data_IF_219995322828
#
_entry.id   IF_219995322828
#
_cell.length_a   1.000
_cell.length_b   1.000
_cell.length_c   1.000
_cell.angle_alpha   90.00
_cell.angle_beta   90.00
_cell.angle_gamma   90.00
#
_symmetry.space_group_name_H-M   'P 1'
#
loop_
_entity.id
_entity.type
_entity.pdbx_description
1 polymer ?
#
# COMPACT_ATOMS: atom_id res chain seq x y z
N UNK A 1 19.44 -12.71 -20.59
CA UNK A 1 19.02 -11.30 -20.85
C UNK A 1 18.15 -11.24 -21.53
N UNK A 2 16.77 -10.81 -21.43
CA UNK A 2 15.70 -10.34 -22.01
C UNK A 2 15.95 -8.84 -21.88
N UNK A 3 16.57 -8.10 -23.70
CA UNK A 3 16.26 -6.41 -23.42
C UNK A 3 14.64 -6.06 -23.23
N UNK A 4 14.46 -5.23 -21.74
CA UNK A 4 13.66 -4.32 -21.69
C UNK A 4 12.54 -4.22 -22.67
N UNK A 5 11.43 -4.03 -23.30
CA UNK A 5 11.31 -3.13 -24.41
C UNK A 5 11.45 -1.72 -24.28
N UNK A 6 11.66 -0.90 -25.34
CA UNK A 6 11.90 0.08 -25.16
C UNK A 6 10.51 0.98 -24.59
N UNK A 7 10.57 1.41 -23.66
CA UNK A 7 9.57 2.86 -23.18
C UNK A 7 9.11 2.09 -21.52
N UNK A 8 9.61 1.03 -20.86
CA UNK A 8 9.25 1.37 -19.74
C UNK A 8 10.30 1.42 -18.48
N UNK A 9 10.06 2.35 -17.87
CA UNK A 9 10.70 3.15 -16.93
C UNK A 9 10.43 2.29 -15.35
N UNK A 10 11.31 1.30 -15.56
CA UNK A 10 11.27 0.46 -14.50
C UNK A 10 11.75 1.41 -13.03
N UNK A 11 10.71 1.84 -12.43
CA UNK A 11 11.70 2.90 -11.13
C UNK A 11 11.40 2.56 -9.76
N UNK A 12 12.31 2.53 -8.81
CA UNK A 12 11.89 1.66 -7.63
C UNK A 12 11.18 3.17 -6.75
N UNK A 13 10.51 2.52 -5.54
CA UNK A 13 9.80 3.75 -5.05
C UNK A 13 9.69 3.62 -3.47
N UNK A 14 9.30 3.80 -2.52
CA UNK A 14 8.65 3.62 -1.50
C UNK A 14 7.36 4.08 -1.51
N UNK A 15 6.43 3.02 -1.00
CA UNK A 15 4.96 3.48 -0.42
C UNK A 15 4.88 3.33 1.48
N UNK A 16 4.32 4.83 1.91
CA UNK A 16 4.18 4.49 3.37
C UNK A 16 2.49 4.29 3.51
N UNK A 17 2.22 3.20 3.68
CA UNK A 17 0.62 3.18 4.19
C UNK A 17 0.66 3.28 5.71
N UNK A 18 -0.43 4.54 5.94
CA UNK A 18 -0.67 4.48 7.41
C UNK A 18 -1.92 4.34 8.03
N UNK A 19 -2.10 3.67 8.59
CA UNK A 19 -3.37 2.99 9.55
C UNK A 19 -3.88 3.55 10.13
N UNK A 20 -4.61 4.66 10.32
CA UNK A 20 -5.26 5.39 11.47
C UNK A 20 -6.63 4.97 12.15
N UNK A 21 -6.99 4.71 13.12
CA UNK A 21 -7.72 4.63 14.53
C UNK A 21 -7.81 2.70 13.83
N UNK A 22 -6.37 2.14 14.15
CA UNK A 22 -7.06 0.76 13.84
C UNK A 22 -7.41 0.11 15.63
N UNK A 23 -8.18 -0.87 15.27
CA UNK A 23 -8.96 -1.19 16.75
C UNK A 23 -8.03 -2.06 17.84
N UNK A 24 -8.35 -1.60 18.58
CA UNK A 24 -7.53 -2.35 19.87
C UNK A 24 -7.19 -3.75 19.44
N UNK A 25 -5.89 -4.36 19.82
CA UNK A 25 -5.77 -5.78 20.11
C UNK A 25 -6.06 -6.65 18.39
N UNK A 26 -6.09 -6.07 17.42
CA UNK A 26 -5.89 -6.58 16.26
C UNK A 26 -4.96 -6.20 15.20
N UNK A 27 -3.98 -7.57 15.12
CA UNK A 27 -2.79 -7.75 14.13
C UNK A 27 -3.30 -7.52 12.96
N UNK A 28 -2.79 -6.45 12.52
CA UNK A 28 -2.25 -6.05 10.82
C UNK A 28 -1.00 -6.47 10.21
N UNK A 29 -0.93 -6.76 8.87
CA UNK A 29 -0.12 -7.01 8.28
C UNK A 29 -0.08 -6.62 6.65
N UNK A 30 0.84 -6.01 6.02
CA UNK A 30 0.69 -5.70 4.64
C UNK A 30 0.99 -7.52 3.70
N UNK A 31 0.25 -7.47 2.82
CA UNK A 31 0.60 -8.84 1.65
C UNK A 31 1.87 -8.71 0.63
N UNK A 32 2.43 -9.77 1.29
CA UNK A 32 3.36 -9.89 -0.13
C UNK A 32 3.42 -11.22 -1.02
N UNK A 33 3.15 -10.96 -2.08
CA UNK A 33 2.55 -12.27 -3.16
C UNK A 33 1.24 -13.14 -2.30
N UNK A 34 1.61 -14.26 -2.05
CA UNK A 34 0.58 -15.34 -2.06
C UNK A 34 -0.08 -15.25 -0.35
N UNK A 35 0.82 -15.31 0.15
CA UNK A 35 -0.02 -15.62 1.51
C UNK A 35 1.74 -14.90 2.73
N UNK A 36 2.61 -14.35 2.14
CA UNK A 36 4.15 -13.62 3.29
C UNK A 36 3.06 -12.15 3.50
N UNK A 37 3.65 -12.21 4.78
CA UNK A 37 3.26 -10.97 5.84
C UNK A 37 4.31 -9.94 5.88
N UNK A 38 3.98 -8.83 5.79
CA UNK A 38 4.76 -7.39 6.14
C UNK A 38 4.14 -7.19 7.45
N UNK A 39 4.81 -7.14 8.62
CA UNK A 39 4.88 -6.20 9.76
C UNK A 39 4.96 -4.85 9.68
N UNK A 40 3.90 -4.41 10.36
CA UNK A 40 3.84 -2.75 10.72
C UNK A 40 5.70 -2.50 11.16
N UNK A 41 6.25 -1.33 10.32
CA UNK A 41 7.42 -0.90 10.49
C UNK A 41 7.29 0.11 12.12
N UNK A 42 6.28 0.69 12.19
CA UNK A 42 5.44 1.56 13.50
C UNK A 42 4.14 1.43 14.10
N UNK A 43 4.45 0.20 15.47
CA UNK A 43 3.01 0.80 15.74
C UNK A 43 2.73 2.18 17.43
N UNK A 44 2.16 2.82 17.35
CA UNK A 44 1.69 3.70 18.26
C UNK A 44 0.40 4.30 18.46
N UNK A 45 -0.32 3.34 19.38
CA UNK A 45 -1.69 3.59 20.37
C UNK A 45 -2.16 2.79 19.15
N UNK A 46 -3.07 3.47 18.05
CA UNK A 46 -4.46 3.06 16.99
C UNK A 46 -3.43 3.65 15.86
N UNK A 47 -2.18 3.90 15.78
CA UNK A 47 -1.53 3.95 14.19
C UNK A 47 -0.75 3.25 13.90
N UNK A 48 -0.99 2.74 12.70
CA UNK A 48 0.43 1.63 12.02
C UNK A 48 0.71 1.96 10.76
N UNK A 49 2.09 2.09 10.64
CA UNK A 49 2.77 2.67 9.68
C UNK A 49 3.52 1.26 8.70
N UNK A 50 3.26 1.28 7.35
CA UNK A 50 3.96 0.43 7.48
C UNK A 50 4.39 1.09 5.54
N UNK A 51 5.58 0.12 5.29
CA UNK A 51 6.74 0.89 4.22
C UNK A 51 7.25 -0.09 3.29
N UNK A 52 6.51 0.19 2.16
CA UNK A 52 6.25 -0.98 1.09
C UNK A 52 7.32 -1.12 -0.43
N UNK A 53 8.27 -1.56 -0.34
CA UNK A 53 9.04 -1.70 -1.49
C UNK A 53 7.95 -2.01 -2.89
N UNK A 54 8.30 -0.94 -3.66
CA UNK A 54 7.40 -0.94 -4.95
C UNK A 54 8.40 -0.60 -6.11
N UNK A 55 7.86 -1.09 -7.53
CA UNK A 55 8.03 -0.55 -8.50
C UNK A 55 7.59 -0.29 -9.99
N UNK A 56 7.33 0.64 -10.15
CA UNK A 56 6.45 1.76 -10.79
C UNK A 56 6.90 1.18 -12.36
N UNK A 57 5.92 1.26 -13.58
CA UNK A 57 6.31 1.33 -14.62
C UNK A 57 5.39 1.98 -15.75
N UNK A 58 5.38 2.06 -16.79
CA UNK A 58 4.57 2.51 -17.73
C UNK A 58 4.07 1.27 -18.56
N UNK A 59 2.52 1.56 -18.89
CA UNK A 59 2.31 0.88 -19.29
C UNK A 59 1.31 1.12 -21.17
N UNK A 60 1.47 0.63 -21.89
CA UNK A 60 1.05 0.96 -23.13
C UNK A 60 -0.45 0.82 -23.08
N UNK A 61 -1.02 2.50 -23.64
CA UNK A 61 -2.17 2.53 -23.58
C UNK A 61 -2.48 3.01 -22.55
N UNK A 62 -1.73 3.42 -21.48
CA UNK A 62 -1.98 4.24 -20.11
C UNK A 62 -1.52 5.19 -19.78
N UNK A 63 -2.29 5.81 -19.38
CA UNK A 63 -1.46 7.58 -18.62
C UNK A 63 -1.35 7.54 -17.04
N UNK A 64 -1.48 6.56 -16.58
CA UNK A 64 -1.28 6.21 -15.24
C UNK A 64 -0.30 5.34 -14.79
N UNK A 65 0.73 5.39 -14.11
CA UNK A 65 1.88 4.34 -13.90
C UNK A 65 1.22 3.10 -13.05
N UNK A 66 1.52 1.91 -13.67
CA UNK A 66 1.34 0.63 -13.01
C UNK A 66 2.67 0.80 -11.83
N UNK A 67 2.04 -0.07 -10.44
CA UNK A 67 2.31 -0.66 -9.74
C UNK A 67 3.02 -1.99 -9.42
N UNK A 68 4.10 -2.53 -9.73
CA UNK A 68 4.68 -3.84 -9.68
C UNK A 68 5.40 -4.19 -8.28
N UNK A 69 5.67 -5.37 -8.45
CA UNK A 69 6.50 -5.67 -7.10
C UNK A 69 5.71 -7.02 -6.15
N UNK A 70 5.94 -7.59 -5.29
CA UNK A 70 5.56 -8.30 -4.86
C UNK A 70 4.36 -7.71 -4.20
N UNK A 71 4.27 -6.42 -3.44
CA UNK A 71 3.19 -6.03 -2.78
C UNK A 71 1.98 -5.84 -3.68
N UNK A 72 2.31 -5.61 -5.19
CA UNK A 72 1.33 -4.90 -6.08
C UNK A 72 0.34 -6.39 -6.61
N UNK A 73 -1.03 -5.94 -6.33
CA UNK A 73 -2.13 -7.09 -6.24
C UNK A 73 -2.98 -7.14 -7.20
N UNK A 74 -3.93 -7.81 -7.50
CA UNK A 74 -4.96 -7.99 -9.14
C UNK A 74 -3.64 -7.61 -10.39
N UNK A 75 -4.81 -7.56 -11.31
CA UNK A 75 -4.59 -6.84 -12.82
C UNK A 75 -4.16 -5.97 -12.93
N UNK A 76 -3.21 -6.24 -13.67
CA UNK A 76 -2.62 -4.86 -14.19
C UNK A 76 -3.46 -3.76 -14.55
N UNK A 77 -5.05 -3.57 -15.09
CA UNK A 77 -5.67 -2.65 -14.97
C UNK A 77 -6.24 -2.17 -13.93
N UNK A 78 -5.85 -2.60 -12.87
CA UNK A 78 -6.60 -2.39 -11.42
C UNK A 78 -5.56 -2.89 -10.73
N UNK A 79 -4.54 -2.61 -10.19
CA UNK A 79 -3.57 -2.93 -9.14
C UNK A 79 -3.97 -2.14 -7.43
N UNK A 80 -3.67 -2.83 -6.73
CA UNK A 80 -4.17 -2.50 -5.09
C UNK A 80 -3.03 -3.19 -4.42
N UNK A 81 -2.80 -2.53 -3.08
CA UNK A 81 -2.37 -3.26 -1.83
C UNK A 81 -3.02 -4.04 -0.90
N UNK A 82 -2.68 -5.29 -0.60
CA UNK A 82 -3.92 -5.87 -0.01
C UNK A 82 -3.22 -5.52 1.70
N UNK A 83 -4.07 -5.04 2.55
CA UNK A 83 -3.87 -5.23 4.14
C UNK A 83 -4.33 -5.84 4.78
N UNK A 84 -4.25 -7.24 5.14
CA UNK A 84 -4.37 -8.40 6.25
C UNK A 84 -5.01 -7.87 7.38
N UNK A 85 -5.80 -8.43 8.16
CA UNK A 85 -6.18 -8.11 9.78
C UNK A 85 -6.37 -9.75 10.16
N UNK A 86 -6.44 -9.78 11.36
CA UNK A 86 -6.52 -11.04 12.37
C UNK A 86 -5.90 -12.13 11.73
N UNK A 87 -7.35 -13.31 11.38
CA UNK A 87 -6.47 -14.62 11.25
C UNK A 87 -5.30 -14.69 9.79
N UNK A 88 -5.61 -13.58 9.21
CA UNK A 88 -5.48 -13.07 7.66
C UNK A 88 -3.87 -12.35 7.86
N UNK A 89 -3.88 -12.06 8.75
CA UNK A 89 -2.80 -11.15 9.82
C UNK A 89 -1.77 -11.80 10.54
N UNK A 90 -1.98 -13.32 10.19
CA UNK A 90 -1.71 -14.63 11.59
C UNK A 90 -1.81 -14.45 12.79
N UNK A 91 -3.03 -13.75 13.17
CA UNK A 91 -3.46 -13.75 14.85
C UNK A 91 -4.37 -14.65 14.81
N UNK A 92 -4.37 -16.07 15.14
CA UNK A 92 -4.51 -17.34 15.64
C UNK A 92 -6.11 -17.40 16.50
N UNK A 93 -5.77 -16.18 17.40
CA UNK A 93 -7.26 -16.26 18.45
C UNK A 93 -8.16 -15.08 18.22
N UNK A 94 -8.15 -14.80 17.35
CA UNK A 94 -9.16 -13.97 16.96
C UNK A 94 -10.76 -13.71 15.93
N UNK A 95 -11.84 -12.91 16.19
CA UNK A 95 -12.49 -13.07 15.83
C UNK A 95 -12.57 -12.86 14.20
N UNK A 96 -11.26 -12.20 13.90
CA UNK A 96 -11.29 -11.39 12.60
C UNK A 96 -10.68 -11.88 11.60
N UNK A 97 -11.25 -12.07 10.41
CA UNK A 97 -10.64 -12.92 9.39
C UNK A 97 -10.85 -11.81 7.88
N UNK A 98 -10.21 -11.18 7.79
CA UNK A 98 -10.54 -9.78 7.24
C UNK A 98 -9.13 -9.40 6.22
N UNK A 99 -9.26 -8.56 5.36
CA UNK A 99 -8.72 -8.45 3.99
C UNK A 99 -9.39 -6.86 3.58
N UNK A 100 -8.14 -5.90 3.55
CA UNK A 100 -8.90 -4.97 2.59
C UNK A 100 -7.97 -4.29 1.43
N UNK A 101 -8.30 -3.55 0.40
CA UNK A 101 -7.79 -3.51 -0.62
C UNK A 101 -7.57 -1.54 -1.19
N UNK A 102 -6.38 -1.40 -0.96
CA UNK A 102 -5.70 0.29 -0.94
C UNK A 102 -5.53 0.19 -2.68
N UNK A 103 -6.50 0.85 -3.08
CA UNK A 103 -6.10 1.09 -4.67
C UNK A 103 -5.05 2.06 -5.01
N UNK A 104 -4.21 1.65 -5.98
CA UNK A 104 -3.11 2.21 -6.48
C UNK A 104 -3.57 3.49 -7.63
N UNK A 105 -4.71 3.18 -8.23
CA UNK A 105 -5.43 4.05 -10.13
C UNK A 105 -4.87 5.36 -9.41
N UNK A 106 -5.16 5.82 -8.64
CA UNK A 106 -5.02 7.41 -8.62
C UNK A 106 -3.52 7.81 -8.00
N UNK A 107 -2.26 6.69 -8.10
CA UNK A 107 -1.09 7.63 -8.17
C UNK A 107 -0.91 7.83 -9.71
N UNK A 108 -0.63 9.06 -9.84
CA UNK A 108 -0.39 9.55 -11.19
C UNK A 108 0.95 9.68 -11.23
N UNK A 109 1.74 9.77 -12.72
CA UNK A 109 3.50 10.42 -13.00
C UNK A 109 3.35 11.74 -12.33
N UNK A 110 2.94 12.36 -11.90
CA UNK A 110 3.17 13.74 -11.51
C UNK A 110 3.36 13.32 -9.52
N UNK A 111 2.81 12.93 -9.19
CA UNK A 111 2.86 11.89 -7.41
C UNK A 111 4.50 11.48 -7.47
N UNK A 112 4.75 10.56 -9.14
CA UNK A 112 5.55 9.86 -8.70
C UNK A 112 6.87 10.63 -8.95
N UNK A 113 6.81 10.96 -10.16
CA UNK A 113 7.89 12.11 -10.33
C UNK A 113 8.49 12.99 -8.94
N UNK A 114 7.75 13.89 -8.72
CA UNK A 114 7.95 14.67 -7.21
C UNK A 114 8.50 13.49 -6.03
N UNK A 115 8.14 12.66 -5.95
CA UNK A 115 8.56 11.36 -4.64
C UNK A 115 10.10 11.05 -5.38
N UNK A 116 10.39 11.04 -6.69
CA UNK A 116 11.61 10.69 -7.11
C UNK A 116 12.58 11.73 -6.89
N UNK A 117 12.22 12.67 -7.16
CA UNK A 117 12.48 14.24 -7.39
C UNK A 117 13.46 14.41 -6.01
N UNK A 118 13.07 14.30 -4.37
CA UNK A 118 13.32 13.89 -3.11
C UNK A 118 13.74 13.09 -2.82
N UNK A 119 15.23 13.39 -2.09
CA UNK A 119 15.80 12.39 -1.33
C UNK A 119 15.14 12.14 -0.22
N UNK A 120 14.89 10.32 -0.16
CA UNK A 120 14.11 10.00 1.21
C UNK A 120 12.90 10.00 1.15
N UNK A 121 11.93 10.32 0.25
CA UNK A 121 10.35 10.49 -0.07
C UNK A 121 10.07 9.04 -0.49
N UNK A 122 8.26 8.72 -0.22
CA UNK A 122 7.64 7.95 -0.24
C UNK A 122 6.82 8.93 -0.74
N UNK A 123 5.63 7.99 -2.17
CA UNK A 123 4.26 7.97 -1.70
C UNK A 123 3.17 7.45 -0.84
N UNK A 124 2.63 8.18 0.18
CA UNK A 124 1.87 8.30 1.28
C UNK A 124 0.44 7.51 1.02
N UNK A 125 -0.64 7.03 2.17
CA UNK A 125 -1.44 6.75 1.31
C UNK A 125 -2.10 6.79 3.20
N UNK A 126 -2.95 7.24 3.54
CA UNK A 126 -3.80 7.13 4.96
C UNK A 126 -5.40 6.41 4.54
N UNK A 127 -5.26 5.96 5.45
CA UNK A 127 -6.69 4.96 5.46
C UNK A 127 -7.26 4.81 6.78
N UNK A 128 -8.40 4.37 7.24
CA UNK A 128 -9.09 4.26 8.21
C UNK A 128 -8.77 2.53 8.87
N UNK A 129 -8.03 2.02 9.99
CA UNK A 129 -8.02 1.34 10.15
C UNK A 129 -9.38 0.46 10.75
N UNK A 130 -10.48 1.08 10.99
CA UNK A 130 -11.53 0.53 11.63
C UNK A 130 -13.12 0.53 10.40
N UNK A 131 -13.86 -0.42 10.61
CA UNK A 131 -15.26 -0.60 9.49
C UNK A 131 -16.19 0.26 10.75
N UNK A 132 -17.06 0.48 10.01
CA UNK A 132 -18.59 0.78 10.40
C UNK A 132 -19.12 -0.53 11.75
N UNK A 133 -18.56 -1.63 11.94
CA UNK A 133 -18.77 -2.35 13.03
C UNK A 133 -17.69 -2.63 14.40
N UNK A 134 -16.98 -2.31 13.88
CA UNK A 134 -15.70 -1.60 14.91
C UNK A 134 -14.74 -2.65 15.02
N UNK A 135 -15.00 -3.09 13.76
CA UNK A 135 -13.92 -4.59 13.31
C UNK A 135 -12.36 -3.60 13.12
N UNK A 136 -11.87 -4.37 12.54
CA UNK A 136 -11.14 -3.73 11.34
C UNK A 136 -11.42 -3.57 9.96
N UNK A 137 -10.86 -2.57 8.97
CA UNK A 137 -11.41 -2.36 8.06
C UNK A 137 -11.24 -3.56 6.75
N UNK A 138 -12.01 -3.54 5.92
CA UNK A 138 -12.18 -4.75 4.78
C UNK A 138 -12.71 -4.00 3.25
N UNK A 139 -12.40 -4.67 2.24
CA UNK A 139 -13.19 -4.67 1.32
C UNK A 139 -12.30 -4.01 1.01
N UNK A 140 -12.76 -2.41 -0.49
CA UNK A 140 -11.79 -1.18 -0.66
C UNK A 140 -11.99 -0.41 -0.06
N UNK A 141 -10.89 -0.19 0.46
CA UNK A 141 -10.85 1.55 1.40
C UNK A 141 -10.65 2.52 0.90
N UNK A 142 -11.44 3.83 1.20
CA UNK A 142 -10.98 5.42 0.14
C UNK A 142 -9.53 5.49 0.77
N UNK A 143 -9.02 6.06 0.40
CA UNK A 143 -7.74 6.87 1.60
C UNK A 143 -8.67 8.34 1.73
N UNK A 144 -7.67 8.27 2.92
CA UNK A 144 -8.34 10.13 3.86
C UNK A 144 -7.67 10.83 3.39
N UNK A 145 -8.05 12.06 3.72
CA UNK A 145 -7.40 13.57 3.36
C UNK A 145 -7.10 14.10 1.84
N UNK A 146 -7.71 13.34 0.88
CA UNK A 146 -8.47 13.27 -0.57
C UNK A 146 -7.02 12.84 -1.72
N UNK A 147 -6.64 11.72 -0.76
CA UNK A 147 -5.35 10.38 -1.16
C UNK A 147 -4.57 10.40 -1.22
N UNK A 148 -3.53 9.94 -2.34
CA UNK A 148 -2.08 9.92 -2.47
C UNK A 148 -1.48 11.18 -1.99
N UNK A 149 -0.34 11.39 -1.36
CA UNK A 149 0.75 12.60 -1.11
C UNK A 149 1.91 12.13 -1.63
N UNK A 150 2.88 13.00 -1.74
CA UNK A 150 4.33 12.98 -1.29
C UNK A 150 4.35 13.30 0.54
N UNK A 151 5.53 12.11 0.41
CA UNK A 151 5.97 12.66 1.92
C UNK A 151 7.43 12.33 1.93
N UNK A 152 8.31 13.71 2.36
CA UNK A 152 9.61 13.42 2.50
C UNK A 152 9.91 12.80 3.75
N UNK A 153 10.67 12.13 3.98
CA UNK A 153 10.62 11.33 5.34
C UNK A 153 12.01 12.17 5.95
N UNK A 154 11.93 11.95 7.19
CA UNK A 154 12.62 12.76 7.99
C UNK A 154 14.15 11.54 8.00
N UNK A 155 15.48 12.52 7.93
CA UNK A 155 16.77 11.64 7.96
C UNK A 155 16.87 10.91 9.33
#
# INVERSE_FOLDING_TARGET
MKKSPAGVENRELMIRVVVRNAPPGVKFAMQRGKSDLLEPSSCMDTELVFDVPVRVASRAGSKVPSILGPYAQGPASDRFLYLNSGTMAGQAETGWTRRAKIKTAAISWALVDEALAQDNAALLVEIHGCARDGGPCCGTIPPLDGGWKVLVMAR
#
